data_IF_355758461330
#
_entry.id   IF_355758461330
#
_cell.length_a   1.000
_cell.length_b   1.000
_cell.length_c   1.000
_cell.angle_alpha   90.00
_cell.angle_beta   90.00
_cell.angle_gamma   90.00
#
_symmetry.space_group_name_H-M   'P 1'
#
loop_
_entity.id
_entity.type
_entity.pdbx_description
1 polymer ?
#
# COMPACT_ATOMS: atom_id res chain seq x y z
N UNK A 1 -22.87 3.59 -16.40
CA UNK A 1 -22.85 2.99 -15.15
C UNK A 1 -22.80 4.81 -14.23
N UNK A 2 -22.81 3.99 -12.76
CA UNK A 2 -22.83 5.22 -11.96
C UNK A 2 -21.89 6.11 -12.41
N UNK A 3 -20.81 5.95 -12.47
CA UNK A 3 -19.68 6.94 -12.83
C UNK A 3 -18.61 6.59 -13.99
N UNK A 4 -18.24 7.61 -14.52
CA UNK A 4 -17.82 7.46 -15.99
C UNK A 4 -16.13 7.25 -15.41
N UNK A 5 -15.29 6.77 -15.86
CA UNK A 5 -13.96 6.31 -15.43
C UNK A 5 -12.99 6.93 -16.33
N UNK A 6 -13.68 7.75 -17.45
CA UNK A 6 -12.41 8.73 -18.54
C UNK A 6 -13.02 10.12 -17.86
N UNK A 7 -13.59 10.65 -17.58
CA UNK A 7 -13.97 11.67 -16.83
C UNK A 7 -13.60 12.15 -15.16
N UNK A 8 -13.57 10.66 -14.56
CA UNK A 8 -12.90 10.61 -13.23
C UNK A 8 -11.43 10.97 -13.34
N UNK A 9 -10.47 10.52 -13.92
CA UNK A 9 -9.06 10.45 -14.27
C UNK A 9 -8.49 12.21 -14.54
N UNK A 10 -9.90 12.96 -15.03
CA UNK A 10 -9.18 14.58 -15.26
C UNK A 10 -9.73 14.98 -13.90
N UNK A 11 -10.32 14.74 -13.14
CA UNK A 11 -10.38 14.96 -11.73
C UNK A 11 -9.27 15.24 -10.34
N UNK A 12 -9.71 16.13 -9.75
CA UNK A 12 -8.51 15.99 -8.78
C UNK A 12 -8.32 14.75 -7.53
N UNK A 13 -7.06 14.83 -7.02
CA UNK A 13 -7.28 13.66 -6.22
C UNK A 13 -8.31 13.32 -5.37
N UNK A 14 -8.40 14.37 -4.64
CA UNK A 14 -9.59 14.52 -3.32
C UNK A 14 -10.61 14.21 -4.04
N UNK A 15 -11.14 14.53 -4.90
CA UNK A 15 -12.74 14.18 -6.59
C UNK A 15 -12.08 13.29 -6.28
N UNK A 16 -11.65 12.33 -6.98
CA UNK A 16 -10.83 11.08 -7.58
C UNK A 16 -11.39 9.76 -6.02
N UNK A 17 -10.54 10.31 -4.79
CA UNK A 17 -10.84 9.25 -3.70
C UNK A 17 -12.81 9.52 -3.49
N UNK A 18 -13.06 10.85 -3.19
CA UNK A 18 -14.82 10.88 -2.94
C UNK A 18 -15.20 10.21 -4.01
N UNK A 19 -15.13 10.43 -4.82
CA UNK A 19 -16.14 9.40 -5.87
C UNK A 19 -16.44 7.84 -5.70
N UNK A 20 -14.66 7.52 -5.45
CA UNK A 20 -14.20 5.89 -5.30
C UNK A 20 -14.91 5.09 -4.10
N UNK A 21 -14.88 6.21 -3.19
CA UNK A 21 -14.76 5.40 -1.94
C UNK A 21 -16.84 5.84 -1.40
N UNK A 22 -17.22 6.07 -2.16
CA UNK A 22 -18.75 6.21 -2.63
C UNK A 22 -19.18 5.07 -3.36
N UNK A 23 -18.47 4.41 -3.79
CA UNK A 23 -19.01 3.09 -4.31
C UNK A 23 -19.43 1.97 -3.28
N UNK A 24 -20.04 1.16 -3.82
CA UNK A 24 -20.32 0.01 -2.67
C UNK A 24 -19.30 -1.12 -3.00
N UNK A 25 -18.86 -1.52 -2.03
CA UNK A 25 -17.58 -2.27 -1.41
C UNK A 25 -16.24 -1.65 -1.82
N UNK A 26 -16.30 -0.38 -2.53
CA UNK A 26 -14.96 0.34 -2.04
C UNK A 26 -13.98 0.90 -0.89
N UNK A 27 -13.45 -0.03 -0.06
CA UNK A 27 -12.75 0.67 1.34
C UNK A 27 -12.18 1.26 0.86
N UNK A 28 -10.89 1.56 1.99
CA UNK A 28 -10.00 3.00 1.73
C UNK A 28 -8.62 2.07 1.23
N UNK A 29 -8.46 0.99 1.52
CA UNK A 29 -7.18 0.03 0.61
C UNK A 29 -7.74 -0.34 -0.72
N UNK A 30 -8.84 -0.27 -1.40
CA UNK A 30 -9.32 0.10 -2.55
C UNK A 30 -8.85 0.95 -2.64
N UNK A 31 -9.42 2.12 -2.54
CA UNK A 31 -9.54 3.37 -3.16
C UNK A 31 -7.50 3.75 -3.11
N UNK A 32 -6.64 3.12 -2.36
CA UNK A 32 -5.12 3.27 -2.22
C UNK A 32 -5.01 2.71 -3.16
N UNK A 33 -5.18 1.56 -3.89
CA UNK A 33 -4.23 0.55 -4.77
C UNK A 33 -4.99 1.29 -6.29
N UNK A 34 -6.41 1.56 -6.39
CA UNK A 34 -6.69 2.78 -7.68
C UNK A 34 -5.87 3.96 -7.86
N UNK A 35 -5.88 4.53 -6.64
CA UNK A 35 -5.36 6.09 -6.69
C UNK A 35 -4.11 5.76 -6.86
N UNK A 36 -3.18 4.98 -6.57
CA UNK A 36 -1.54 4.42 -6.84
C UNK A 36 -1.32 4.00 -8.28
N UNK A 37 -2.10 2.72 -8.73
CA UNK A 37 -1.75 2.47 -9.80
C UNK A 37 -2.42 2.53 -11.22
N UNK A 38 -3.78 2.57 -11.05
CA UNK A 38 -4.55 3.58 -12.53
C UNK A 38 -4.49 5.30 -12.61
N UNK A 39 -4.19 5.94 -11.07
CA UNK A 39 -3.98 7.47 -11.61
C UNK A 39 -2.92 7.98 -10.75
N UNK A 40 -2.02 6.91 -10.82
CA UNK A 40 -0.45 7.52 -10.87
C UNK A 40 -0.06 8.47 -9.36
N UNK A 41 -1.21 8.58 -8.50
CA UNK A 41 -1.06 9.39 -7.38
C UNK A 41 0.33 8.87 -6.85
N UNK A 42 1.34 9.15 -6.74
CA UNK A 42 2.83 8.15 -6.43
C UNK A 42 2.83 8.58 -4.84
N UNK A 43 2.21 9.63 -3.73
CA UNK A 43 2.12 10.25 -2.84
C UNK A 43 1.03 9.21 -1.96
N UNK A 44 0.37 9.01 -2.40
CA UNK A 44 -0.89 8.17 -1.95
C UNK A 44 -0.79 6.95 -1.28
N UNK A 45 -0.22 7.15 0.14
CA UNK A 45 -0.15 6.33 0.94
C UNK A 45 -0.87 6.79 2.22
N UNK A 46 -1.86 6.09 2.50
CA UNK A 46 -3.10 6.78 3.66
C UNK A 46 -3.16 5.70 4.48
N UNK A 47 -3.18 4.40 3.82
CA UNK A 47 -3.66 3.17 4.82
C UNK A 47 -2.73 1.83 4.36
N UNK A 48 -2.29 1.52 5.54
CA UNK A 48 -2.35 0.19 5.40
C UNK A 48 -2.93 -1.15 6.48
N UNK A 49 -3.22 -2.27 5.42
CA UNK A 49 -3.60 -3.05 5.94
C UNK A 49 -2.99 -4.00 7.09
N UNK A 50 -3.62 -4.77 8.08
CA UNK A 50 -3.08 -5.70 8.89
C UNK A 50 -1.76 -6.04 7.98
N UNK A 51 -2.29 -6.78 6.80
CA UNK A 51 -0.94 -8.05 6.37
C UNK A 51 0.10 -6.87 6.02
N UNK A 52 0.07 -5.82 5.24
CA UNK A 52 0.87 -5.25 4.92
C UNK A 52 1.94 -4.94 6.39
N UNK A 53 1.08 -4.59 7.44
CA UNK A 53 1.89 -3.96 8.48
C UNK A 53 2.89 -4.81 9.27
N UNK A 54 2.03 -6.26 8.82
CA UNK A 54 3.30 -7.33 9.25
C UNK A 54 4.58 -7.50 8.41
N UNK A 55 4.14 -7.28 7.06
CA UNK A 55 5.34 -7.33 6.17
C UNK A 55 6.50 -5.98 6.25
N UNK A 56 5.57 -4.82 6.42
CA UNK A 56 6.46 -3.59 6.83
C UNK A 56 7.30 -3.70 7.74
N UNK A 57 6.86 -4.04 9.16
CA UNK A 57 7.31 -4.25 10.10
C UNK A 57 8.56 -4.63 10.24
N UNK A 58 8.56 -6.15 9.47
CA UNK A 58 9.42 -6.98 9.12
C UNK A 58 10.85 -6.07 8.63
N UNK A 59 10.33 -5.53 7.13
CA UNK A 59 11.16 -5.03 6.37
C UNK A 59 12.07 -3.60 6.89
N UNK A 60 10.94 -2.83 6.99
CA UNK A 60 11.31 -1.31 7.52
C UNK A 60 11.86 -1.13 8.64
N UNK A 61 11.87 -1.78 9.63
CA UNK A 61 11.94 -1.86 11.05
C UNK A 61 12.77 -3.02 12.08
N UNK A 62 12.74 -3.88 11.08
CA UNK A 62 13.73 -5.07 11.20
C UNK A 62 13.07 -5.90 12.77
N UNK A 63 11.46 -5.69 12.55
CA UNK A 63 10.76 -6.42 13.93
C UNK A 63 10.59 -7.51 13.75
N UNK A 64 10.14 -8.77 14.57
CA UNK A 64 9.82 -9.98 14.41
C UNK A 64 8.33 -9.46 14.46
N UNK A 65 7.31 -9.71 13.62
CA UNK A 65 6.07 -9.20 12.86
C UNK A 65 5.12 -10.00 13.81
N UNK A 66 5.49 -11.36 14.28
CA UNK A 66 4.64 -12.36 15.31
C UNK A 66 4.89 -11.89 16.77
N UNK A 67 5.85 -11.14 16.92
CA UNK A 67 5.86 -10.76 18.28
C UNK A 67 5.45 -9.13 18.91
N UNK A 68 6.05 -8.04 17.81
CA UNK A 68 5.74 -6.63 17.56
C UNK A 68 5.51 -6.62 16.49
N UNK A 69 4.17 -5.59 16.14
CA UNK A 69 3.65 -4.82 14.92
C UNK A 69 4.03 -3.62 15.75
N UNK A 70 4.49 -2.45 14.14
CA UNK A 70 5.03 -1.40 14.16
C UNK A 70 3.88 -0.48 14.58
N UNK A 71 2.85 0.33 15.25
CA UNK A 71 2.37 0.70 14.61
C UNK A 71 2.72 1.79 13.00
N UNK A 72 0.61 1.32 12.70
CA UNK A 72 0.61 2.24 11.37
C UNK A 72 0.94 3.31 11.48
N UNK A 73 0.81 4.56 12.47
CA UNK A 73 0.90 6.14 12.28
C UNK A 73 2.57 6.00 12.45
N UNK A 74 3.51 4.84 12.83
CA UNK A 74 4.85 5.15 13.02
C UNK A 74 5.34 5.13 11.80
N UNK A 75 4.53 3.98 10.91
CA UNK A 75 5.26 3.77 9.36
C UNK A 75 4.83 4.79 8.50
N UNK A 76 3.63 5.20 8.31
CA UNK A 76 3.37 6.28 7.32
C UNK A 76 4.29 7.43 8.03
N UNK A 77 4.78 7.85 9.07
CA UNK A 77 5.35 8.83 9.55
C UNK A 77 7.09 8.64 8.91
N UNK A 78 7.50 7.53 8.85
CA UNK A 78 8.47 6.91 8.46
C UNK A 78 8.53 6.96 6.50
N UNK A 79 7.66 6.74 6.52
CA UNK A 79 7.41 6.70 4.75
C UNK A 79 7.23 8.66 4.16
N UNK A 80 7.23 9.42 4.76
CA UNK A 80 6.93 10.61 4.81
C UNK A 80 8.90 11.31 3.85
N UNK A 81 9.66 10.60 4.96
CA UNK A 81 10.77 10.96 3.77
C UNK A 81 11.49 11.41 2.21
N UNK A 82 10.25 10.34 1.95
CA UNK A 82 10.38 10.23 0.51
C UNK A 82 9.30 10.88 -0.19
N UNK A 83 8.56 12.12 0.10
CA UNK A 83 7.72 12.83 0.03
C UNK A 83 6.71 12.35 -1.13
N UNK A 84 7.10 13.33 -2.14
CA UNK A 84 6.03 12.66 -3.50
C UNK A 84 6.03 11.37 -4.12
N UNK A 85 6.75 10.77 -3.86
CA UNK A 85 7.21 9.30 -3.80
C UNK A 85 6.85 8.31 -2.91
N UNK A 86 6.46 8.65 -2.05
CA UNK A 86 6.17 7.84 -0.35
C UNK A 86 5.70 6.52 -1.05
N UNK A 87 4.38 6.16 -1.72
CA UNK A 87 3.98 5.12 -2.12
C UNK A 87 4.78 4.60 -2.91
N UNK A 88 5.20 5.09 -3.97
CA UNK A 88 6.19 4.23 -4.90
C UNK A 88 6.82 3.53 -4.45
N UNK A 89 8.12 4.16 -3.46
CA UNK A 89 8.84 3.97 -3.32
C UNK A 89 8.48 2.22 -2.43
N UNK A 90 7.09 2.80 -1.80
CA UNK A 90 6.91 1.38 -0.98
C UNK A 90 6.48 0.36 -2.09
N UNK A 91 5.87 0.66 -3.21
CA UNK A 91 5.91 -0.19 -4.14
C UNK A 91 7.19 -0.85 -4.58
N UNK A 92 7.82 -0.24 -4.58
CA UNK A 92 9.50 -0.75 -5.05
C UNK A 92 10.10 -2.17 -3.74
N UNK A 93 9.52 -1.64 -2.88
CA UNK A 93 9.85 -2.82 -1.85
C UNK A 93 8.90 -4.01 -1.99
N UNK A 94 7.57 -3.89 -2.88
CA UNK A 94 6.71 -5.02 -3.10
C UNK A 94 7.66 -6.27 -4.10
N UNK A 95 7.95 -5.13 -5.12
CA UNK A 95 8.52 -5.70 -6.32
C UNK A 95 10.11 -6.74 -5.67
N UNK A 96 10.82 -6.11 -4.95
CA UNK A 96 12.21 -6.44 -4.41
C UNK A 96 11.61 -7.60 -3.76
N UNK A 97 11.03 -7.31 -2.83
CA UNK A 97 10.54 -8.83 -1.69
C UNK A 97 9.98 -9.98 -2.87
N UNK A 98 9.31 -9.86 -3.90
CA UNK A 98 8.54 -10.65 -4.81
C UNK A 98 9.18 -11.29 -5.60
N UNK A 99 10.66 -10.62 -5.98
CA UNK A 99 11.84 -10.75 -7.13
C UNK A 99 12.92 -11.61 -5.47
N UNK A 100 12.98 -11.36 -5.04
CA UNK A 100 13.95 -12.14 -3.71
C UNK A 100 13.23 -13.92 -3.48
N UNK A 101 11.65 -13.68 -3.30
CA UNK A 101 11.03 -14.85 -2.97
C UNK A 101 11.58 -15.39 -3.97
N UNK A 102 10.93 -15.17 -5.28
CA UNK A 102 11.28 -16.11 -6.71
C UNK A 102 12.90 -16.71 -6.30
N UNK A 103 13.67 -15.79 -5.88
CA UNK A 103 15.37 -16.61 -6.61
C UNK A 103 15.78 -17.51 -4.83
N UNK A 104 15.17 -16.74 -4.10
CA UNK A 104 15.55 -17.64 -2.54
C UNK A 104 13.90 -17.72 -1.75
N UNK A 105 14.29 -18.79 -0.72
CA UNK A 105 13.42 -19.10 0.10
C UNK A 105 13.45 -17.87 1.34
N UNK A 106 12.62 -17.90 1.57
CA UNK A 106 12.18 -16.38 2.98
C UNK A 106 11.33 -17.38 3.62
N UNK A 107 11.96 -18.20 5.03
CA UNK A 107 11.13 -18.77 5.77
C UNK A 107 9.65 -18.18 6.47
N UNK A 108 9.98 -16.94 6.99
CA UNK A 108 9.42 -15.85 7.48
C UNK A 108 8.13 -14.98 6.54
N UNK A 109 8.15 -14.90 5.46
CA UNK A 109 7.48 -14.29 4.71
C UNK A 109 6.29 -15.73 3.66
N UNK A 110 7.00 -17.06 3.99
CA UNK A 110 6.10 -17.89 2.92
C UNK A 110 5.64 -18.71 4.32
N UNK A 111 5.94 -18.66 5.70
CA UNK A 111 4.91 -18.73 6.55
C UNK A 111 3.75 -17.40 7.10
N UNK A 112 3.73 -16.41 6.27
CA UNK A 112 3.01 -15.11 6.30
C UNK A 112 1.78 -15.39 5.12
N UNK A 113 2.27 -15.79 4.32
CA UNK A 113 1.33 -15.99 2.63
C UNK A 113 0.99 -16.74 2.41
N UNK A 114 0.84 -18.10 3.23
CA UNK A 114 0.74 -19.36 2.83
C UNK A 114 -0.87 -19.38 3.54
N UNK A 115 -1.86 -18.33 4.23
CA UNK A 115 -2.90 -17.98 4.85
C UNK A 115 -3.96 -18.11 3.64
#
# INVERSE_FOLDING_TARGET
GEIDEFELRTKSAEEQEKSLISLYGIGPASVGYIMLDAFHHWDYLKNISPWEQKIYSHIFFNKDHEKELVPVPKMLKRFEKWGKWKALAVHYVWEDIWWKRRNEHLPWLEKLIRL
#
